data_IF_348597340597
#
_entry.id   IF_348597340597
#
_cell.length_a   1.000
_cell.length_b   1.000
_cell.length_c   1.000
_cell.angle_alpha   90.00
_cell.angle_beta   90.00
_cell.angle_gamma   90.00
#
_symmetry.space_group_name_H-M   'P 1'
#
loop_
_entity.id
_entity.type
_entity.pdbx_description
1 polymer ?
#
# COMPACT_ATOMS: atom_id res chain seq x y z
N UNK A 1 2.18 14.09 9.21
CA UNK A 1 1.17 13.65 9.05
C UNK A 1 1.38 13.54 7.05
N UNK A 2 1.21 12.88 6.05
CA UNK A 2 1.07 13.51 4.61
C UNK A 2 0.43 14.07 4.19
N UNK A 3 0.93 15.68 3.35
CA UNK A 3 0.11 16.25 2.39
C UNK A 3 -0.83 16.02 1.35
N UNK A 4 -1.54 16.65 1.53
CA UNK A 4 -2.47 16.09 0.12
C UNK A 4 -1.30 16.12 -1.15
N UNK A 5 -0.61 17.07 -1.39
CA UNK A 5 0.08 16.96 -2.51
C UNK A 5 1.46 15.78 -2.67
N UNK A 6 1.65 15.21 -1.14
CA UNK A 6 2.13 13.85 -1.35
C UNK A 6 1.66 13.09 -1.72
N UNK A 7 0.41 13.20 -1.18
CA UNK A 7 -0.61 11.64 -1.29
C UNK A 7 -1.38 11.44 -2.59
N UNK A 8 -1.41 12.69 -3.77
CA UNK A 8 -1.62 12.54 -5.18
C UNK A 8 -0.84 11.90 -5.75
N UNK A 9 0.93 12.12 -5.45
CA UNK A 9 1.75 11.02 -6.10
C UNK A 9 1.74 9.34 -6.24
N UNK A 10 0.98 9.24 -5.54
CA UNK A 10 0.58 7.74 -4.98
C UNK A 10 -0.56 7.30 -5.62
N UNK A 11 -2.01 8.53 -5.50
CA UNK A 11 -2.85 8.21 -6.78
C UNK A 11 -2.45 8.30 -8.48
N UNK A 12 -1.53 9.17 -8.75
CA UNK A 12 -0.96 8.85 -9.82
C UNK A 12 -0.33 7.78 -10.16
N UNK A 13 0.03 7.16 -9.46
CA UNK A 13 0.94 5.83 -9.73
C UNK A 13 0.21 4.82 -9.45
N UNK A 14 -0.99 5.02 -8.57
CA UNK A 14 -1.86 3.53 -9.02
C UNK A 14 -3.22 4.04 -9.71
N UNK A 15 -3.11 4.81 -10.08
CA UNK A 15 -4.57 4.87 -11.05
C UNK A 15 -5.31 5.47 -10.09
N UNK A 16 -5.35 6.20 -9.25
CA UNK A 16 -6.31 6.64 -8.16
C UNK A 16 -7.62 6.43 -8.11
N UNK A 17 -6.98 4.58 -7.20
CA UNK A 17 -8.14 4.04 -6.78
C UNK A 17 -7.91 2.77 -5.87
N UNK A 18 -8.48 1.86 -5.05
CA UNK A 18 -8.14 1.29 -4.12
C UNK A 18 -7.75 -0.30 -4.84
N UNK A 19 -6.41 -0.83 -4.11
CA UNK A 19 -5.77 -1.98 -5.31
C UNK A 19 -6.61 -3.44 -4.29
N UNK A 20 -7.90 -2.96 -3.71
CA UNK A 20 -8.30 -4.55 -3.08
C UNK A 20 -9.84 -4.25 -3.79
N UNK A 21 -10.57 -3.25 -3.62
CA UNK A 21 -11.78 -3.15 -4.42
C UNK A 21 -12.06 -2.19 -6.14
N UNK A 22 -11.27 -1.67 -6.49
CA UNK A 22 -10.92 -0.15 -8.00
C UNK A 22 -11.84 0.53 -7.53
N UNK A 23 -12.35 1.14 -6.15
CA UNK A 23 -13.13 2.26 -5.90
C UNK A 23 -12.27 3.23 -6.06
N UNK A 24 -12.77 4.51 -6.32
CA UNK A 24 -11.79 5.85 -6.50
C UNK A 24 -12.32 6.74 -5.34
N UNK A 25 -13.10 6.62 -4.19
CA UNK A 25 -13.73 6.97 -3.47
C UNK A 25 -13.03 6.55 -1.73
N UNK A 26 -12.85 7.88 -0.79
CA UNK A 26 -12.69 7.55 0.06
C UNK A 26 -10.85 7.08 0.33
N UNK A 27 -10.19 7.56 -0.66
CA UNK A 27 -9.31 6.90 -0.41
C UNK A 27 -7.84 6.97 0.13
N UNK A 28 -7.37 6.47 1.26
CA UNK A 28 -6.24 6.73 2.09
C UNK A 28 -4.68 6.13 1.89
N UNK A 29 -3.76 6.86 2.40
CA UNK A 29 -2.52 6.19 2.06
C UNK A 29 -2.27 5.11 3.10
N UNK A 30 -2.28 3.97 2.62
CA UNK A 30 -2.09 2.28 3.55
C UNK A 30 -0.78 1.94 3.04
N UNK A 31 -0.24 2.12 4.56
CA UNK A 31 1.32 1.49 4.94
C UNK A 31 1.50 -0.20 4.87
N UNK A 32 2.31 -0.70 3.57
CA UNK A 32 2.21 -2.24 3.75
C UNK A 32 3.37 -2.79 4.91
N UNK A 33 4.05 -2.25 5.67
CA UNK A 33 4.51 -2.08 6.65
C UNK A 33 4.38 -1.48 7.70
N UNK A 34 3.52 -1.95 8.74
CA UNK A 34 3.27 -0.91 9.81
C UNK A 34 4.36 -0.29 10.40
N UNK A 35 3.82 0.72 10.85
CA UNK A 35 4.96 2.07 11.49
C UNK A 35 5.61 2.14 12.74
N UNK A 36 4.04 1.46 13.68
CA UNK A 36 4.27 1.09 15.39
C UNK A 36 3.91 2.81 15.77
N UNK A 37 4.14 2.91 17.13
CA UNK A 37 4.09 4.23 17.91
C UNK A 37 5.56 4.68 17.47
N UNK A 38 5.80 5.89 17.34
CA UNK A 38 7.04 6.64 17.33
C UNK A 38 7.35 6.87 15.66
N UNK A 39 6.74 6.07 14.52
CA UNK A 39 6.67 7.08 13.24
C UNK A 39 8.19 7.11 12.60
N UNK A 40 8.67 5.70 12.64
CA UNK A 40 10.15 5.78 11.83
C UNK A 40 10.24 6.85 10.76
N UNK A 41 11.25 7.59 9.60
CA UNK A 41 11.25 7.94 8.85
C UNK A 41 11.06 7.14 7.97
N UNK A 42 11.81 6.23 7.53
CA UNK A 42 12.47 5.24 6.90
C UNK A 42 11.23 4.65 6.26
N UNK A 43 9.61 4.48 6.94
CA UNK A 43 8.71 3.59 6.90
C UNK A 43 7.94 4.89 6.03
N UNK A 44 8.22 5.67 5.38
CA UNK A 44 7.66 7.02 4.64
C UNK A 44 7.78 6.16 3.19
N UNK A 45 8.97 5.44 2.99
CA UNK A 45 9.65 5.72 1.19
C UNK A 45 8.21 5.11 0.55
N UNK A 46 8.32 5.59 -0.91
CA UNK A 46 6.86 4.94 -1.46
C UNK A 46 6.87 3.97 -1.74
N UNK A 47 7.57 3.14 -1.95
CA UNK A 47 7.45 1.85 -2.04
C UNK A 47 6.92 0.95 -0.79
N UNK A 48 6.71 1.89 0.08
CA UNK A 48 5.75 1.45 1.56
C UNK A 48 4.29 1.99 1.67
N UNK A 49 3.59 2.77 0.88
CA UNK A 49 2.84 3.14 0.92
C UNK A 49 1.79 3.05 -0.31
N UNK A 50 0.52 2.52 -0.05
CA UNK A 50 -0.44 2.32 -1.65
C UNK A 50 -1.74 2.76 -1.19
N UNK A 51 -2.45 2.92 -2.35
CA UNK A 51 -3.75 3.62 -2.38
C UNK A 51 -4.74 2.21 -1.73
N UNK A 52 -5.34 3.07 -0.54
CA UNK A 52 -7.03 1.67 -0.21
C UNK A 52 -7.98 2.77 -0.35
N UNK A 53 -8.93 2.22 0.13
CA UNK A 53 -10.28 2.65 0.60
C UNK A 53 -10.45 2.83 1.98
N UNK A 54 -11.02 3.84 2.36
CA UNK A 54 -10.72 3.67 4.20
C UNK A 54 -11.34 2.84 5.02
N UNK A 55 -12.40 1.86 4.28
CA UNK A 55 -13.54 0.92 4.42
C UNK A 55 -12.30 -0.56 4.64
N UNK A 56 -11.67 -0.75 3.50
CA UNK A 56 -10.59 -1.55 3.26
C UNK A 56 -10.08 -1.42 4.39
N UNK A 57 -9.32 -0.54 4.28
CA UNK A 57 -8.42 -0.02 5.50
C UNK A 57 -8.14 -0.66 6.66
N UNK A 58 -9.88 -0.16 7.11
CA UNK A 58 -10.14 -0.74 8.68
C UNK A 58 -10.30 -2.09 8.83
N UNK A 59 -10.69 -2.61 7.59
CA UNK A 59 -10.84 -4.48 7.64
C UNK A 59 -9.83 -5.04 8.05
N UNK A 60 -8.50 -4.07 7.43
CA UNK A 60 -6.98 -5.47 7.54
C UNK A 60 -6.49 -5.17 8.96
N UNK A 61 -7.33 -3.90 9.66
CA UNK A 61 -6.74 -3.67 11.69
C UNK A 61 -7.74 -4.53 11.88
N UNK A 62 -8.96 -4.69 11.83
CA UNK A 62 -9.98 -5.60 12.87
C UNK A 62 -10.19 -7.10 12.33
N UNK A 63 -9.80 -7.54 11.24
CA UNK A 63 -10.09 -8.75 10.84
C UNK A 63 -9.16 -9.12 10.63
N UNK A 64 -8.97 -10.79 11.17
CA UNK A 64 -7.64 -11.83 10.79
C UNK A 64 -7.64 -12.40 9.35
N UNK A 65 -8.82 -12.46 9.00
CA UNK A 65 -9.12 -13.17 7.57
C UNK A 65 -8.33 -12.37 6.70
N UNK A 66 -8.93 -10.84 6.76
CA UNK A 66 -8.62 -9.97 5.52
C UNK A 66 -6.87 -9.30 5.83
N UNK A 67 -6.54 -9.42 6.91
CA UNK A 67 -5.00 -9.31 7.16
C UNK A 67 -4.38 -10.37 6.44
N UNK A 68 -4.62 -11.92 6.73
CA UNK A 68 -3.80 -12.72 5.92
C UNK A 68 -3.93 -12.76 4.43
N UNK A 69 -5.21 -12.40 4.09
CA UNK A 69 -5.12 -11.86 2.83
C UNK A 69 -4.61 -11.15 1.89
N UNK A 70 -4.57 -10.00 2.92
CA UNK A 70 -3.33 -8.82 2.92
C UNK A 70 -1.80 -9.08 2.52
N UNK A 71 -1.34 -10.11 3.29
CA UNK A 71 0.05 -10.43 3.71
C UNK A 71 0.19 -11.41 2.08
N UNK A 72 -0.95 -12.18 1.60
CA UNK A 72 -0.77 -12.74 0.44
C UNK A 72 -0.86 -12.11 -0.88
N UNK A 73 -1.16 -10.95 -0.64
CA UNK A 73 -1.32 -9.90 -2.12
C UNK A 73 -0.15 -8.97 -1.56
N UNK A 74 0.65 -8.83 -0.88
CA UNK A 74 1.72 -7.85 -0.70
C UNK A 74 0.98 -6.50 -0.13
N UNK A 75 -0.01 -6.03 -0.06
CA UNK A 75 -0.60 -4.76 0.37
C UNK A 75 -0.01 -4.70 2.13
N UNK A 76 0.20 -5.62 2.88
CA UNK A 76 0.11 -5.78 3.97
C UNK A 76 1.58 -7.12 4.48
N UNK A 77 2.89 -6.58 5.05
CA UNK A 77 4.09 -6.95 5.27
C UNK A 77 4.30 -6.73 6.26
N UNK A 78 5.35 -7.84 6.96
CA UNK A 78 5.70 -7.75 8.70
C UNK A 78 6.95 -7.24 8.72
N UNK A 79 6.81 -6.75 9.54
CA UNK A 79 8.18 -5.73 9.81
C UNK A 79 9.69 -6.28 9.60
N UNK A 80 10.05 -7.26 10.03
CA UNK A 80 11.32 -7.84 9.09
C UNK A 80 11.20 -7.93 7.45
N UNK A 81 10.46 -7.57 6.95
CA UNK A 81 9.90 -7.12 5.44
C UNK A 81 10.30 -5.88 4.77
N UNK A 82 10.60 -5.22 5.65
CA UNK A 82 10.92 -3.77 5.57
C UNK A 82 12.34 -3.57 4.35
N UNK A 83 13.12 -4.38 4.62
CA UNK A 83 14.52 -4.03 3.56
C UNK A 83 13.79 -4.97 2.34
N UNK A 84 12.54 -5.93 2.07
CA UNK A 84 12.36 -6.05 0.60
C UNK A 84 10.91 -5.66 -0.02
N UNK A 85 10.71 -4.06 0.80
CA UNK A 85 9.89 -3.44 0.07
C UNK A 85 10.09 -3.17 -1.61
N UNK A 86 11.40 -3.08 -2.16
CA UNK A 86 11.09 -3.11 -3.36
C UNK A 86 11.37 -4.25 -4.74
N UNK A 87 11.04 -5.47 -3.60
CA UNK A 87 11.02 -6.79 -4.73
C UNK A 87 9.57 -7.63 -3.61
N UNK A 88 9.29 -7.05 -2.76
CA UNK A 88 7.95 -8.02 -2.32
C UNK A 88 7.19 -7.02 -3.60
N UNK A 89 6.34 -7.99 -4.66
CA UNK A 89 5.42 -7.22 -5.27
C UNK A 89 4.23 -6.41 -4.60
N UNK A 90 3.32 -6.22 -5.24
CA UNK A 90 1.89 -5.56 -4.51
C UNK A 90 0.24 -5.84 -5.92
N UNK A 91 -0.22 -6.72 -5.49
CA UNK A 91 -1.25 -6.84 -6.75
C UNK A 91 -2.28 -6.11 -6.81
N UNK A 92 -2.28 -5.38 -7.95
CA UNK A 92 -3.53 -4.44 -7.85
C UNK A 92 -4.45 -5.41 -8.53
N UNK A 93 -6.01 -5.65 -7.89
CA UNK A 93 -6.86 -6.47 -7.79
C UNK A 93 -7.78 -5.83 -9.32
N UNK A 94 -7.37 -4.23 -9.44
CA UNK A 94 -8.58 -4.01 -10.63
C UNK A 94 -7.96 -3.73 -12.11
N UNK A 95 -6.34 -4.13 -12.43
CA UNK A 95 -5.78 -4.49 -12.93
C UNK A 95 -5.44 -5.94 -13.19
N UNK A 96 -5.57 -7.14 -12.06
CA UNK A 96 -5.76 -8.55 -11.95
C UNK A 96 -4.14 -8.80 -12.61
N UNK A 97 -3.49 -8.06 -12.00
CA UNK A 97 -1.46 -7.76 -11.82
C UNK A 97 -1.14 -7.33 -11.25
N UNK A 98 0.42 -8.00 -11.18
CA UNK A 98 1.26 -7.51 -9.70
C UNK A 98 2.41 -6.85 -10.09
N UNK A 99 2.80 -6.11 -9.64
CA UNK A 99 3.46 -4.92 -9.41
C UNK A 99 4.74 -5.08 -8.62
N UNK A 100 5.97 -4.31 -8.98
CA UNK A 100 7.18 -4.01 -8.06
C UNK A 100 6.95 -2.37 -8.13
N UNK A 101 7.06 -2.07 -6.81
CA UNK A 101 7.25 -0.80 -6.35
C UNK A 101 8.38 0.14 -6.35
N UNK A 102 8.48 1.25 -6.25
CA UNK A 102 10.17 2.13 -6.10
C UNK A 102 9.83 3.25 -5.31
N UNK A 103 10.78 3.46 -4.87
CA UNK A 103 11.10 5.10 -4.08
C UNK A 103 10.57 6.41 -4.89
N UNK A 104 10.87 6.11 -5.97
CA UNK A 104 10.22 7.35 -7.21
C UNK A 104 8.98 7.54 -7.78
N UNK A 105 7.73 7.11 -6.80
CA UNK A 105 6.50 6.83 -6.66
C UNK A 105 6.56 5.94 -8.31
N UNK A 106 7.54 4.93 -9.00
CA UNK A 106 6.73 4.33 -10.49
C UNK A 106 6.55 3.04 -9.37
N UNK A 107 5.82 2.12 -10.36
CA UNK A 107 5.10 0.66 -10.84
C UNK A 107 5.97 0.49 -12.00
N UNK A 108 5.74 -0.86 -11.64
CA UNK A 108 6.45 -1.74 -12.89
C UNK A 108 6.26 -3.21 -12.95
N UNK A 109 5.58 -3.91 -13.74
CA UNK A 109 4.67 -5.28 -13.83
C UNK A 109 6.02 -6.28 -13.20
N UNK A 110 5.29 -7.03 -12.59
CA UNK A 110 6.39 -7.98 -11.74
C UNK A 110 6.65 -9.05 -12.37
#
# INVERSE_FOLDING_TARGET
MMTAKEFSKYLDRDGARCYHCGTTEGLVPQHRVGRGMGGSKLLNMPSNVITFCSIQNGLLESSGPAADEARAMGWKLQRWEADYLLVRPVYDRASNSWFFLNDSYGRTVA
#
